data_IF_980275071737
#
_entry.id   IF_980275071737
#
_cell.length_a   1.000
_cell.length_b   1.000
_cell.length_c   1.000
_cell.angle_alpha   90.00
_cell.angle_beta   90.00
_cell.angle_gamma   90.00
#
_symmetry.space_group_name_H-M   'P 1'
#
loop_
_entity.id
_entity.type
_entity.pdbx_description
1 polymer ?
#
# COMPACT_ATOMS: atom_id res chain seq x y z
N UNK A 1 -13.42 -16.14 2.44
CA UNK A 1 -12.42 -14.99 3.21
C UNK A 1 -13.64 -13.91 3.05
N UNK A 2 -13.53 -12.71 4.20
CA UNK A 2 -14.56 -11.90 3.98
C UNK A 2 -13.16 -10.75 3.53
N UNK A 3 -13.42 -10.16 2.65
CA UNK A 3 -12.85 -9.19 2.39
C UNK A 3 -13.57 -7.60 2.05
N UNK A 4 -13.52 -6.90 3.09
CA UNK A 4 -14.44 -5.62 2.67
C UNK A 4 -13.42 -4.41 2.04
N UNK A 5 -14.32 -3.90 0.73
CA UNK A 5 -13.72 -3.13 -0.27
C UNK A 5 -15.19 -1.53 0.06
N UNK A 6 -13.84 -0.21 -0.09
CA UNK A 6 -14.54 0.65 -0.08
C UNK A 6 -13.91 2.31 0.58
N UNK A 7 -14.65 3.25 0.30
CA UNK A 7 -14.00 4.34 0.84
C UNK A 7 -13.01 4.26 2.59
N UNK A 8 -12.17 4.97 2.75
CA UNK A 8 -11.40 4.81 4.26
C UNK A 8 -12.44 5.15 5.08
N UNK A 9 -13.28 5.35 4.74
CA UNK A 9 -14.56 6.32 6.09
C UNK A 9 -14.81 4.99 7.01
N UNK A 10 -15.04 3.61 5.64
CA UNK A 10 -15.94 3.05 5.89
C UNK A 10 -14.81 1.10 6.68
N UNK A 11 -13.55 1.58 6.74
CA UNK A 11 -12.31 1.10 7.27
C UNK A 11 -13.19 0.18 8.39
N UNK A 12 -13.17 -0.51 9.21
CA UNK A 12 -13.50 -1.06 10.23
C UNK A 12 -12.42 -0.64 11.63
N UNK A 13 -11.70 0.21 11.77
CA UNK A 13 -9.93 0.70 12.12
C UNK A 13 -10.08 0.28 13.47
N UNK A 14 -10.95 0.24 14.35
CA UNK A 14 -11.09 -0.67 15.78
C UNK A 14 -10.57 -2.08 15.83
N UNK A 15 -11.41 -2.60 14.66
CA UNK A 15 -11.60 -4.13 14.64
C UNK A 15 -9.86 -4.47 14.23
N UNK A 16 -9.71 -4.01 13.72
CA UNK A 16 -8.67 -4.03 12.55
C UNK A 16 -7.45 -3.98 13.25
N UNK A 17 -7.34 -3.06 13.89
CA UNK A 17 -6.07 -2.03 14.96
C UNK A 17 -6.84 -1.61 16.30
N UNK A 18 -6.99 -2.66 17.35
CA UNK A 18 -7.76 -2.24 18.72
C UNK A 18 -6.87 -1.20 19.36
N UNK A 19 -5.59 -1.59 19.20
CA UNK A 19 -4.20 -0.68 20.01
C UNK A 19 -4.35 1.08 19.63
N UNK A 20 -5.09 1.26 18.86
CA UNK A 20 -5.46 2.69 18.48
C UNK A 20 -6.17 3.30 19.18
N UNK A 21 -5.59 4.58 19.52
CA UNK A 21 -6.40 5.91 20.22
C UNK A 21 -7.36 6.36 18.91
N UNK A 22 -8.09 7.40 19.46
CA UNK A 22 -8.97 7.94 18.84
C UNK A 22 -8.38 9.14 17.98
N UNK A 23 -7.36 9.74 18.67
CA UNK A 23 -6.19 10.27 18.04
C UNK A 23 -5.63 9.91 17.20
N UNK A 24 -4.86 8.66 17.24
CA UNK A 24 -4.46 7.75 16.42
C UNK A 24 -5.22 7.57 15.03
N UNK A 25 -6.52 7.10 15.31
CA UNK A 25 -7.56 7.02 13.81
C UNK A 25 -7.66 8.29 13.34
N UNK A 26 -7.99 9.78 14.03
CA UNK A 26 -7.74 10.64 13.81
C UNK A 26 -6.75 10.87 12.88
N UNK A 27 -5.63 10.31 13.19
CA UNK A 27 -4.17 10.76 12.28
C UNK A 27 -3.84 9.97 11.28
N UNK A 28 -4.50 8.80 10.91
CA UNK A 28 -4.54 8.29 9.73
C UNK A 28 -5.96 8.55 8.83
N UNK A 29 -6.96 8.83 9.01
CA UNK A 29 -7.72 9.66 8.22
C UNK A 29 -7.38 10.99 7.24
N UNK A 30 -6.50 11.71 8.65
CA UNK A 30 -5.86 12.77 7.78
C UNK A 30 -4.94 12.34 7.08
N UNK A 31 -3.83 11.25 6.95
CA UNK A 31 -3.31 10.71 6.15
C UNK A 31 -3.56 10.91 4.92
N UNK A 32 -4.61 9.92 5.17
CA UNK A 32 -5.12 9.60 3.97
C UNK A 32 -6.05 10.49 3.19
N UNK A 33 -6.62 11.44 3.70
CA UNK A 33 -7.51 12.73 3.18
C UNK A 33 -5.93 13.22 2.69
N UNK A 34 -4.87 13.59 2.55
CA UNK A 34 -3.71 14.12 2.05
C UNK A 34 -3.71 12.92 0.78
N UNK A 35 -3.54 11.62 0.57
CA UNK A 35 -3.66 11.34 -0.31
C UNK A 35 -4.38 11.10 -1.35
N UNK A 36 -5.34 11.21 -0.95
CA UNK A 36 -7.23 11.44 -1.66
C UNK A 36 -6.97 13.45 -1.99
N UNK A 37 -5.96 14.04 -2.00
CA UNK A 37 -6.46 15.18 -2.20
C UNK A 37 -5.25 15.52 -3.25
N UNK A 38 -4.49 14.39 -3.69
CA UNK A 38 -3.43 14.32 -4.52
C UNK A 38 -4.02 13.75 -5.59
N UNK A 39 -4.83 12.77 -5.96
CA UNK A 39 -5.64 11.99 -6.76
C UNK A 39 -7.20 11.44 -6.48
N UNK A 40 -8.13 12.25 -5.91
CA UNK A 40 -9.25 12.25 -5.62
C UNK A 40 -10.59 10.85 -5.75
N UNK A 41 -10.21 10.90 -7.46
CA UNK A 41 -11.31 9.72 -8.24
C UNK A 41 -10.66 8.78 -8.16
N UNK A 42 -8.80 8.39 -7.63
CA UNK A 42 -8.42 7.12 -7.68
C UNK A 42 -8.50 6.52 -6.04
N UNK A 43 -8.68 7.34 -5.55
CA UNK A 43 -8.57 6.92 -3.93
C UNK A 43 -9.86 6.98 -3.54
N UNK A 44 -11.17 7.26 -3.92
CA UNK A 44 -12.31 7.72 -3.21
C UNK A 44 -13.62 5.87 -2.89
N UNK A 45 -12.55 5.08 -3.36
CA UNK A 45 -13.14 3.69 -3.25
C UNK A 45 -12.21 2.48 -3.25
N UNK A 46 -11.04 2.71 -2.61
CA UNK A 46 -10.15 2.24 -3.49
C UNK A 46 -8.95 1.66 -2.53
N UNK A 47 -9.86 1.40 -1.33
CA UNK A 47 -9.21 0.63 0.31
C UNK A 47 -9.78 -0.50 0.04
N UNK A 48 -8.97 -1.67 0.47
CA UNK A 48 -8.66 -2.91 0.96
C UNK A 48 -8.72 -3.33 2.42
N UNK A 49 -9.39 -4.47 2.92
CA UNK A 49 -9.54 -4.54 4.18
C UNK A 49 -9.83 -5.92 3.97
N UNK A 50 -9.00 -6.66 4.94
CA UNK A 50 -8.75 -8.34 5.46
C UNK A 50 -8.93 -8.82 6.77
N UNK A 51 -10.46 -8.57 8.02
CA UNK A 51 -10.04 -8.77 8.79
C UNK A 51 -9.63 -10.07 9.22
N UNK A 52 -9.53 -10.96 8.29
CA UNK A 52 -9.23 -12.51 8.95
C UNK A 52 -7.57 -12.47 9.62
N UNK A 53 -7.46 -11.14 8.66
CA UNK A 53 -5.71 -11.36 8.90
C UNK A 53 -5.16 -10.11 9.56
N UNK A 54 -6.64 -9.12 10.38
CA UNK A 54 -5.84 -8.45 11.75
C UNK A 54 -5.16 -9.32 13.14
N UNK A 55 -5.86 -10.85 13.09
CA UNK A 55 -5.31 -11.91 13.80
C UNK A 55 -4.57 -12.56 13.73
N UNK A 56 -3.17 -12.74 14.74
CA UNK A 56 -1.62 -13.70 14.04
C UNK A 56 -2.42 -14.73 14.70
N UNK A 57 -2.74 -15.75 13.67
CA UNK A 57 -2.57 -17.44 13.59
C UNK A 57 -1.71 -17.87 13.20
N UNK A 58 -0.31 -18.53 13.95
CA UNK A 58 0.39 -19.48 13.95
C UNK A 58 1.93 -18.89 13.29
N UNK A 59 2.89 -19.82 13.21
CA UNK A 59 3.53 -19.37 12.52
C UNK A 59 3.41 -19.11 11.05
N UNK A 60 3.75 -17.61 10.45
CA UNK A 60 3.91 -17.03 8.93
C UNK A 60 4.73 -17.59 7.93
N UNK A 61 3.93 -18.10 7.07
CA UNK A 61 4.60 -18.52 6.15
C UNK A 61 4.80 -17.85 4.95
N UNK A 62 3.89 -15.92 5.23
CA UNK A 62 3.43 -15.20 4.44
C UNK A 62 3.03 -13.99 5.06
N UNK A 63 3.67 -12.61 4.63
CA UNK A 63 3.55 -11.32 5.08
C UNK A 63 1.51 -11.36 4.41
N UNK A 64 1.04 -11.08 5.46
CA UNK A 64 -0.75 -11.23 5.13
C UNK A 64 -1.10 -9.51 5.53
N UNK A 65 -1.50 -8.71 4.55
CA UNK A 65 -2.15 -7.77 4.43
C UNK A 65 -2.98 -7.45 5.39
N UNK A 66 -3.50 -5.96 6.07
CA UNK A 66 -4.50 -6.32 6.62
C UNK A 66 -5.05 -5.12 5.84
N UNK A 67 -4.64 -4.24 6.00
CA UNK A 67 -5.45 -2.96 4.91
C UNK A 67 -4.47 -2.54 4.04
N UNK A 68 -5.12 -2.36 2.47
CA UNK A 68 -4.59 -2.06 1.20
C UNK A 68 -4.87 -0.99 0.42
N UNK A 69 -4.62 0.20 -0.13
CA UNK A 69 -4.67 1.06 -0.99
C UNK A 69 -3.98 0.69 -2.14
N UNK A 70 -4.72 0.03 -3.51
CA UNK A 70 -4.04 -0.17 -4.92
C UNK A 70 -4.55 1.37 -5.47
N UNK A 71 -4.05 1.41 -6.44
CA UNK A 71 -4.22 2.61 -7.55
C UNK A 71 -3.35 2.20 -8.65
N UNK A 72 -4.01 1.26 -9.31
CA UNK A 72 -3.88 1.08 -11.03
C UNK A 72 -3.37 1.72 -11.85
N UNK A 73 -2.69 2.19 -12.55
CA UNK A 73 -2.52 3.42 -13.87
C UNK A 73 -2.46 2.28 -15.30
N UNK A 74 -3.56 2.15 -15.96
CA UNK A 74 -3.23 1.52 -16.94
C UNK A 74 -1.93 2.18 -17.78
N UNK A 75 -1.14 1.50 -18.08
CA UNK A 75 -0.38 1.91 -19.64
C UNK A 75 -0.94 1.11 -20.38
N UNK A 76 -0.62 1.35 -21.99
CA UNK A 76 -1.26 0.61 -22.87
C UNK A 76 -0.73 -0.52 -23.08
N UNK A 77 -0.63 -1.48 -24.00
CA UNK A 77 -0.68 -2.25 -24.15
C UNK A 77 0.29 -4.15 -23.15
N UNK A 78 -0.39 -4.36 -22.20
CA UNK A 78 0.25 -5.34 -21.66
C UNK A 78 0.81 -5.11 -20.30
N UNK A 79 1.42 -3.85 -20.24
CA UNK A 79 1.83 -2.94 -18.76
C UNK A 79 0.88 -2.61 -17.89
N UNK A 80 1.21 -2.69 -16.80
CA UNK A 80 0.38 -2.08 -15.45
C UNK A 80 1.35 -1.40 -14.21
N UNK A 81 1.08 -0.43 -14.02
CA UNK A 81 1.71 0.30 -12.78
C UNK A 81 0.89 0.35 -11.50
N UNK A 82 0.99 0.07 -9.96
CA UNK A 82 0.52 0.84 -9.15
C UNK A 82 1.06 0.83 -7.88
N UNK A 83 0.30 2.18 -7.97
CA UNK A 83 0.85 2.44 -6.30
C UNK A 83 -0.21 2.15 -4.72
N UNK A 84 0.89 1.16 -4.88
CA UNK A 84 0.64 1.09 -3.36
C UNK A 84 0.82 1.57 -1.68
N UNK A 85 -0.23 1.43 -0.92
CA UNK A 85 0.39 2.03 0.42
C UNK A 85 -0.77 1.00 1.40
N UNK A 86 0.26 0.02 2.20
CA UNK A 86 -0.50 -0.97 3.02
C UNK A 86 -0.27 -1.27 4.59
N UNK A 87 -0.69 -1.44 5.25
CA UNK A 87 -0.51 -1.82 6.47
C UNK A 87 -0.84 -3.40 6.27
N UNK A 88 0.25 -4.57 6.39
CA UNK A 88 0.78 -5.75 7.26
C UNK A 88 1.05 -6.02 8.33
N UNK A 89 2.02 -7.59 8.31
CA UNK A 89 2.02 -7.66 9.67
C UNK A 89 3.94 -8.20 9.02
N UNK A 90 4.43 -7.75 9.65
CA UNK A 90 6.35 -7.86 9.96
C UNK A 90 6.36 -9.22 10.13
N UNK A 91 7.77 -9.85 10.17
CA UNK A 91 8.34 -11.03 11.08
C UNK A 91 8.07 -10.55 12.60
N UNK A 92 8.40 -11.35 13.68
CA UNK A 92 7.85 -11.34 14.48
C UNK A 92 7.02 -10.99 15.48
N UNK A 93 5.76 -10.95 14.29
CA UNK A 93 4.32 -10.08 14.86
C UNK A 93 4.30 -9.17 15.12
N UNK A 94 5.18 -8.04 14.62
CA UNK A 94 4.78 -6.65 13.90
C UNK A 94 4.04 -5.95 13.30
N UNK A 95 3.34 -5.16 12.97
CA UNK A 95 2.98 -4.51 12.14
C UNK A 95 3.77 -4.00 11.27
N UNK A 96 3.54 -4.08 9.91
CA UNK A 96 4.52 -3.24 8.85
C UNK A 96 3.82 -2.01 8.25
N UNK A 97 4.29 -1.11 7.61
CA UNK A 97 3.71 -0.18 6.84
C UNK A 97 4.58 0.01 5.59
N UNK A 98 3.98 0.05 4.59
CA UNK A 98 4.90 0.15 3.08
C UNK A 98 4.27 0.97 2.57
N UNK A 99 4.38 1.79 1.72
CA UNK A 99 4.39 2.68 0.60
C UNK A 99 4.97 2.04 -0.89
N UNK A 100 4.55 1.51 -2.22
CA UNK A 100 5.18 0.63 -3.28
C UNK A 100 5.15 1.82 -4.57
N UNK A 101 6.05 1.55 -5.45
CA UNK A 101 5.55 1.32 -6.69
C UNK A 101 5.90 -0.01 -7.33
N UNK A 102 5.05 -0.53 -7.78
CA UNK A 102 5.12 -1.91 -8.25
C UNK A 102 5.03 -1.92 -9.79
N UNK A 103 5.51 -2.31 -10.50
CA UNK A 103 5.38 -2.53 -12.39
C UNK A 103 5.33 -4.01 -12.16
N UNK A 104 4.30 -4.14 -13.01
CA UNK A 104 3.59 -5.15 -14.15
C UNK A 104 5.00 -5.73 -14.86
N UNK A 105 5.51 -7.07 -14.99
CA UNK A 105 6.30 -7.50 -16.11
C UNK A 105 6.20 -8.94 -16.25
N UNK A 106 6.19 -9.18 -17.61
CA UNK A 106 6.10 -10.06 -18.57
C UNK A 106 7.40 -10.67 -18.57
N UNK A 107 8.11 -10.65 -17.68
CA UNK A 107 9.46 -11.10 -18.46
C UNK A 107 9.34 -12.60 -17.85
N UNK A 108 10.93 -13.59 -18.38
CA UNK A 108 10.45 -15.00 -18.49
C UNK A 108 10.83 -15.52 -17.30
N UNK A 109 11.60 -14.63 -15.89
CA UNK A 109 11.84 -15.07 -14.62
C UNK A 109 10.71 -15.30 -13.94
N UNK A 110 10.08 -14.24 -14.06
CA UNK A 110 8.96 -13.54 -13.14
C UNK A 110 7.70 -13.01 -14.09
N UNK A 111 7.08 -13.53 -13.89
CA UNK A 111 5.39 -12.78 -14.67
C UNK A 111 4.61 -12.22 -13.43
N UNK A 112 5.59 -11.44 -12.55
CA UNK A 112 4.92 -10.79 -11.38
C UNK A 112 4.80 -9.56 -11.54
N UNK A 113 4.46 -9.05 -10.37
CA UNK A 113 4.83 -7.08 -10.11
C UNK A 113 6.26 -7.06 -9.58
N UNK A 114 6.63 -6.09 -9.91
CA UNK A 114 8.15 -5.96 -9.53
C UNK A 114 8.11 -5.15 -8.40
N UNK A 115 8.49 -4.37 -7.24
CA UNK A 115 8.72 -3.39 -6.41
C UNK A 115 10.06 -2.71 -6.96
N UNK A 116 9.66 -1.58 -7.42
CA UNK A 116 10.52 -0.40 -8.06
C UNK A 116 11.26 0.71 -7.03
N UNK A 117 9.99 0.65 -5.98
CA UNK A 117 10.49 1.80 -5.11
C UNK A 117 10.03 1.60 -4.08
N UNK A 118 10.43 1.53 -2.52
CA UNK A 118 10.05 1.21 -1.62
C UNK A 118 10.39 1.96 -0.42
N UNK A 119 9.10 2.63 0.28
CA UNK A 119 9.66 3.03 1.77
C UNK A 119 8.39 1.78 2.63
N UNK A 120 9.02 1.68 3.95
CA UNK A 120 8.94 0.44 4.59
C UNK A 120 9.34 0.59 6.21
N UNK A 121 8.27 0.81 7.20
CA UNK A 121 8.52 0.62 8.35
C UNK A 121 7.58 -0.34 9.58
N UNK A 122 8.95 -0.80 10.22
CA UNK A 122 8.05 -1.85 11.20
C UNK A 122 8.19 -1.49 12.14
N UNK A 123 6.58 -1.27 12.14
CA UNK A 123 5.75 -0.56 13.88
C UNK A 123 6.49 -1.41 15.29
N UNK A 124 7.43 -0.47 16.15
CA UNK A 124 7.55 -0.67 17.80
C UNK A 124 7.93 0.34 18.34
N UNK A 125 8.87 0.31 19.33
CA UNK A 125 9.38 1.14 20.34
C UNK A 125 9.33 3.03 19.75
N UNK A 126 10.10 3.11 18.41
CA UNK A 126 10.86 4.50 17.96
C UNK A 126 9.87 4.40 16.90
N UNK A 127 8.89 4.02 16.15
CA UNK A 127 7.90 4.13 15.12
C UNK A 127 6.65 3.59 15.54
N UNK A 128 5.26 4.22 16.02
CA UNK A 128 4.08 4.09 16.10
C UNK A 128 3.70 3.97 14.41
N UNK A 129 2.21 2.83 14.61
CA UNK A 129 1.67 3.02 13.60
C UNK A 129 1.20 4.17 12.82
N UNK A 130 0.75 5.26 13.01
CA UNK A 130 0.10 6.38 12.68
C UNK A 130 1.32 7.20 12.09
N UNK A 131 2.33 7.05 12.70
CA UNK A 131 3.47 7.75 12.35
C UNK A 131 4.04 7.01 10.96
N UNK A 132 4.25 5.68 11.14
CA UNK A 132 4.63 5.10 10.03
C UNK A 132 3.89 5.61 8.87
N UNK A 133 2.46 4.97 8.85
CA UNK A 133 1.41 5.52 8.20
C UNK A 133 1.43 6.82 7.30
N UNK A 134 1.63 7.96 8.12
CA UNK A 134 1.62 8.99 7.52
C UNK A 134 3.12 9.50 6.82
N UNK A 135 3.79 8.85 7.10
CA UNK A 135 5.16 9.00 6.41
C UNK A 135 4.99 8.18 4.93
N UNK A 136 4.41 6.66 4.64
CA UNK A 136 4.16 6.17 3.71
C UNK A 136 3.18 6.80 2.63
N UNK A 137 1.88 7.37 3.58
CA UNK A 137 0.52 7.93 2.74
C UNK A 137 1.47 9.33 1.92
N UNK A 138 2.52 10.43 2.76
CA UNK A 138 2.96 11.28 2.44
C UNK A 138 3.74 10.74 0.78
N UNK A 139 4.54 10.07 0.59
CA UNK A 139 5.11 9.44 -0.13
C UNK A 139 4.46 8.31 -1.12
N UNK A 140 2.94 8.01 -1.20
CA UNK A 140 2.39 7.57 -1.58
C UNK A 140 1.39 8.97 -2.39
N UNK A 141 1.21 9.70 -1.83
CA UNK A 141 0.68 11.38 -2.14
C UNK A 141 1.72 11.64 -3.35
N UNK A 142 2.92 11.87 -2.89
CA UNK A 142 4.11 12.77 -3.98
C UNK A 142 4.00 11.89 -5.10
N UNK A 143 3.84 10.38 -5.48
CA UNK A 143 4.26 9.20 -6.52
C UNK A 143 2.42 9.40 -7.48
N UNK A 144 1.64 9.94 -6.45
CA UNK A 144 0.31 10.25 -6.64
C UNK A 144 0.07 11.52 -7.70
N UNK A 145 0.65 12.54 -7.21
CA UNK A 145 0.60 13.95 -7.88
C UNK A 145 1.55 14.36 -9.20
N UNK A 146 2.34 13.55 -9.22
CA UNK A 146 3.29 13.97 -10.13
C UNK A 146 3.85 12.15 -10.44
N UNK A 147 2.79 11.58 -11.24
CA UNK A 147 2.57 10.03 -11.96
C UNK A 147 3.49 10.44 -12.84
N UNK A 148 4.83 9.51 -12.95
CA UNK A 148 5.63 8.70 -14.08
C UNK A 148 4.65 7.84 -14.34
N UNK A 149 5.52 7.62 -15.39
CA UNK A 149 5.04 6.79 -16.48
C UNK A 149 5.66 5.11 -16.29
N UNK A 150 4.97 3.82 -17.16
CA UNK A 150 5.19 2.87 -17.03
C UNK A 150 6.97 2.80 -16.96
N UNK A 151 7.50 3.03 -18.18
CA UNK A 151 9.13 3.23 -18.94
C UNK A 151 9.75 3.90 -17.66
N UNK A 152 9.52 5.02 -17.04
CA UNK A 152 10.28 5.81 -15.73
C UNK A 152 10.84 4.83 -15.10
N UNK A 153 9.72 4.05 -14.39
CA UNK A 153 9.53 3.24 -13.25
C UNK A 153 10.18 1.60 -13.49
N UNK A 154 10.01 1.44 -14.51
CA UNK A 154 11.00 0.26 -15.32
C UNK A 154 12.40 0.66 -15.19
N UNK A 155 12.77 1.68 -15.70
CA UNK A 155 14.16 2.46 -15.93
C UNK A 155 14.95 2.20 -14.60
N UNK A 156 13.83 3.11 -13.49
CA UNK A 156 14.37 2.98 -12.18
C UNK A 156 14.62 1.62 -11.50
N UNK A 157 13.80 0.50 -11.92
CA UNK A 157 13.92 -0.31 -11.35
C UNK A 157 15.05 -1.75 -12.09
N UNK A 158 15.28 -1.28 -13.00
CA UNK A 158 16.15 -1.93 -14.16
C UNK A 158 15.64 -2.69 -14.37
N UNK A 159 14.56 -2.60 -14.50
CA UNK A 159 13.61 -3.60 -15.80
C UNK A 159 14.00 -3.41 -17.13
N UNK A 160 13.44 -4.66 -17.84
CA UNK A 160 13.69 -4.63 -19.20
C UNK A 160 13.12 -3.74 -19.64
N UNK A 161 13.33 -2.98 -20.74
CA UNK A 161 12.13 -1.99 -21.63
C UNK A 161 11.07 -2.70 -22.63
N UNK A 162 10.04 -2.36 -22.76
CA UNK A 162 8.74 -2.72 -23.45
C UNK A 162 9.51 -3.79 -25.00
N UNK A 163 9.39 -4.72 -25.13
CA UNK A 163 9.54 -5.42 -26.48
C UNK A 163 8.46 -4.37 -27.63
N UNK A 164 8.60 -3.66 -28.39
CA UNK A 164 7.81 -3.20 -29.44
C UNK A 164 7.31 -4.03 -30.30
#
# INVERSE_FOLDING_TARGET
MHTGRGSFDDVPLSALFPQLSAADVGSLRRAVQRVGAAQPVLVAGGWDWFPEHAVVTGPRSRTSVILLLCVVQPSGVGDWWEFQLQVGWAEQGRHEVSASVNVGCCCETDHGTHDVDVLRFVVGDEVSLPRAFEACAERTGRWLADPRDADHWRARGGLPTRAG
#
